data_IF_190344983840
#
_entry.id   IF_190344983840
#
_cell.length_a   1.000
_cell.length_b   1.000
_cell.length_c   1.000
_cell.angle_alpha   90.00
_cell.angle_beta   90.00
_cell.angle_gamma   90.00
#
_symmetry.space_group_name_H-M   'P 1'
#
loop_
_entity.id
_entity.type
_entity.pdbx_description
1 polymer ?
#
# COMPACT_ATOMS: atom_id res chain seq x y z
N UNK A 1 -16.01 -1.96 -2.83
CA UNK A 1 -16.78 -2.84 -3.52
C UNK A 1 -16.28 -2.81 -4.88
N UNK A 2 -15.79 -1.91 -5.69
CA UNK A 2 -14.85 -1.93 -7.16
C UNK A 2 -13.92 -2.99 -7.11
N UNK A 3 -12.88 -2.68 -5.87
CA UNK A 3 -11.84 -3.56 -5.82
C UNK A 3 -12.14 -4.93 -5.96
N UNK A 4 -12.90 -4.96 -4.91
CA UNK A 4 -13.21 -7.01 -4.90
C UNK A 4 -14.03 -7.46 -6.24
N UNK A 5 -14.75 -6.19 -6.89
CA UNK A 5 -14.95 -6.75 -7.97
C UNK A 5 -13.77 -6.96 -8.73
N UNK A 6 -12.83 -6.71 -8.80
CA UNK A 6 -11.98 -6.44 -9.82
C UNK A 6 -11.05 -7.53 -9.60
N UNK A 7 -10.82 -8.24 -8.04
CA UNK A 7 -10.15 -9.10 -7.85
C UNK A 7 -10.42 -10.25 -8.07
N UNK A 8 -12.02 -10.22 -8.02
CA UNK A 8 -12.54 -11.21 -8.20
C UNK A 8 -13.05 -12.03 -9.83
N UNK A 9 -12.86 -11.03 -10.81
CA UNK A 9 -12.27 -11.39 -12.31
C UNK A 9 -10.93 -11.30 -12.58
N UNK A 10 -9.93 -10.96 -12.01
CA UNK A 10 -8.49 -11.16 -12.40
C UNK A 10 -8.11 -12.38 -12.29
N UNK A 11 -7.33 -12.81 -13.60
CA UNK A 11 -6.62 -13.87 -13.93
C UNK A 11 -5.30 -13.84 -13.56
N UNK A 12 -4.48 -12.93 -13.67
CA UNK A 12 -3.23 -12.83 -13.74
C UNK A 12 -2.01 -13.38 -12.13
N UNK A 13 -1.38 -13.70 -12.26
CA UNK A 13 -0.68 -14.40 -10.95
C UNK A 13 -0.27 -12.90 -9.84
N UNK A 14 -0.42 -11.84 -10.52
CA UNK A 14 -0.26 -10.75 -9.10
C UNK A 14 -1.47 -9.63 -9.48
N UNK A 15 -1.78 -8.98 -8.17
CA UNK A 15 -2.74 -7.85 -8.77
C UNK A 15 -1.99 -6.79 -8.22
N UNK A 16 -2.57 -5.38 -8.71
CA UNK A 16 -2.06 -4.29 -8.37
C UNK A 16 -3.42 -3.32 -8.73
N UNK A 17 -3.36 -2.68 -7.83
CA UNK A 17 -4.52 -1.75 -7.70
C UNK A 17 -4.12 -0.02 -7.95
N UNK A 18 -4.64 0.06 -9.16
CA UNK A 18 -4.35 2.24 -9.60
C UNK A 18 -5.60 2.42 -9.56
N UNK A 19 -5.82 4.04 -8.19
CA UNK A 19 -6.83 4.83 -8.54
C UNK A 19 -6.85 5.59 -9.32
N UNK A 20 -7.94 6.21 -9.40
CA UNK A 20 -8.10 7.13 -10.63
C UNK A 20 -7.25 8.45 -10.85
N UNK A 21 -6.15 8.65 -11.78
CA UNK A 21 -5.22 9.68 -11.59
C UNK A 21 -4.13 8.80 -11.38
N UNK A 22 -3.64 8.12 -10.64
CA UNK A 22 -2.38 7.16 -10.74
C UNK A 22 -1.67 6.30 -11.64
N UNK A 23 -0.61 6.79 -12.20
CA UNK A 23 0.01 6.15 -13.28
C UNK A 23 1.38 4.76 -12.65
N UNK A 24 1.79 4.50 -13.16
CA UNK A 24 2.94 3.71 -13.04
C UNK A 24 4.16 4.88 -13.59
N UNK A 25 5.37 4.56 -12.67
CA UNK A 25 6.25 5.62 -13.01
C UNK A 25 7.13 6.09 -14.21
N UNK A 26 6.85 4.99 -14.72
CA UNK A 26 6.82 5.24 -16.38
C UNK A 26 6.83 4.10 -17.19
N UNK A 27 6.96 3.81 -18.25
CA UNK A 27 6.43 2.88 -19.45
C UNK A 27 6.96 1.82 -19.60
N UNK A 28 8.82 1.79 -19.05
CA UNK A 28 9.25 0.61 -18.30
C UNK A 28 8.53 -0.26 -16.89
N UNK A 29 8.15 0.41 -16.11
CA UNK A 29 8.02 0.02 -14.79
C UNK A 29 7.95 -1.53 -14.76
N UNK A 30 6.48 -1.63 -15.28
CA UNK A 30 6.38 -3.20 -15.17
C UNK A 30 7.57 -4.22 -15.32
N UNK A 31 8.33 -3.65 -16.76
CA UNK A 31 9.42 -4.74 -17.53
C UNK A 31 10.62 -4.36 -16.49
N UNK A 32 10.53 -3.54 -15.66
CA UNK A 32 11.75 -3.38 -14.38
C UNK A 32 11.60 -4.52 -13.38
N UNK A 33 10.06 -3.92 -13.12
CA UNK A 33 9.77 -4.97 -12.01
C UNK A 33 10.16 -6.50 -12.46
N UNK A 34 9.40 -7.12 -13.61
CA UNK A 34 9.21 -8.45 -14.08
C UNK A 34 11.28 -9.06 -14.03
N UNK A 35 12.03 -8.23 -14.46
CA UNK A 35 13.75 -8.22 -14.67
C UNK A 35 14.33 -8.10 -13.17
N UNK A 36 13.71 -7.17 -11.96
CA UNK A 36 14.21 -7.16 -10.70
C UNK A 36 13.78 -8.20 -9.98
N UNK A 37 12.95 -9.24 -10.25
CA UNK A 37 12.26 -10.25 -9.28
C UNK A 37 12.80 -12.11 -10.25
N UNK A 38 13.33 -11.30 -11.46
CA UNK A 38 13.59 -12.81 -12.09
C UNK A 38 12.98 -14.19 -11.63
N UNK A 39 13.44 -15.29 -11.55
CA UNK A 39 12.80 -16.31 -11.40
C UNK A 39 12.07 -16.59 -9.70
N UNK A 40 12.27 -15.71 -8.80
CA UNK A 40 12.14 -15.54 -7.61
C UNK A 40 10.57 -15.45 -7.38
N UNK A 41 9.83 -14.59 -7.98
CA UNK A 41 8.25 -15.47 -7.97
C UNK A 41 7.82 -14.85 -6.86
N UNK A 42 8.60 -13.49 -5.88
CA UNK A 42 7.72 -12.98 -4.19
C UNK A 42 5.98 -13.27 -4.10
N UNK A 43 5.52 -13.40 -2.79
CA UNK A 43 4.25 -13.29 -2.91
C UNK A 43 4.10 -11.58 -2.70
N UNK A 44 4.77 -10.50 -2.34
CA UNK A 44 4.40 -9.37 -2.77
C UNK A 44 5.69 -8.76 -3.52
N UNK A 45 5.73 -7.64 -4.05
CA UNK A 45 6.77 -7.11 -4.74
C UNK A 45 6.19 -5.54 -4.29
N UNK A 46 6.95 -4.57 -4.10
CA UNK A 46 6.95 -3.35 -3.41
C UNK A 46 7.90 -2.27 -3.90
N UNK A 47 7.89 -0.96 -3.48
CA UNK A 47 8.49 -0.04 -4.02
C UNK A 47 8.33 0.88 -3.58
N UNK A 48 8.99 2.19 -3.82
CA UNK A 48 8.80 3.93 -3.99
C UNK A 48 7.22 4.15 -4.29
N UNK A 49 7.33 5.41 -4.33
CA UNK A 49 6.18 6.05 -4.30
C UNK A 49 6.29 7.90 -5.07
N UNK A 50 6.28 8.41 -5.77
CA UNK A 50 6.16 9.60 -6.35
C UNK A 50 5.37 10.35 -6.22
N UNK A 51 5.07 11.79 -5.92
CA UNK A 51 3.52 12.27 -5.87
C UNK A 51 4.27 13.26 -7.19
N UNK A 52 2.66 13.51 -7.72
CA UNK A 52 2.83 14.33 -8.91
C UNK A 52 1.20 15.13 -8.62
N UNK A 53 1.64 16.38 -9.51
CA UNK A 53 0.26 17.51 -9.31
C UNK A 53 -1.00 17.01 -10.05
N UNK A 54 -1.82 17.79 -10.76
CA UNK A 54 -2.89 17.40 -11.73
C UNK A 54 -2.08 17.60 -13.55
N UNK A 55 -0.73 18.03 -13.39
CA UNK A 55 -0.29 18.46 -14.31
C UNK A 55 0.58 17.61 -14.71
N UNK A 56 0.42 16.33 -13.99
CA UNK A 56 2.09 15.60 -14.10
C UNK A 56 3.19 15.63 -13.62
N UNK A 57 3.33 17.21 -13.48
CA UNK A 57 5.00 17.28 -12.54
C UNK A 57 5.24 16.83 -11.15
N UNK A 58 6.30 16.24 -11.19
CA UNK A 58 6.91 15.65 -9.89
C UNK A 58 6.94 17.10 -9.05
N UNK A 59 6.22 16.73 -7.87
CA UNK A 59 6.23 17.38 -6.50
C UNK A 59 7.12 16.81 -5.67
N UNK A 60 7.89 16.11 -5.36
CA UNK A 60 8.38 14.91 -4.53
C UNK A 60 8.13 13.82 -4.09
N UNK A 61 8.92 13.11 -3.43
CA UNK A 61 8.96 11.56 -2.97
C UNK A 61 7.62 11.44 -1.80
N UNK A 62 6.85 10.13 -1.77
CA UNK A 62 5.87 10.21 -0.98
C UNK A 62 6.98 10.62 0.70
N UNK A 63 6.56 10.51 1.83
CA UNK A 63 7.42 10.95 3.28
C UNK A 63 7.51 9.65 3.61
N UNK A 64 6.30 8.72 3.61
CA UNK A 64 7.12 7.39 4.05
C UNK A 64 7.86 6.99 3.06
N UNK A 65 8.39 6.11 3.91
CA UNK A 65 9.77 5.49 2.42
C UNK A 65 9.39 4.00 2.91
N UNK A 66 9.74 3.37 1.66
CA UNK A 66 9.19 1.56 1.40
C UNK A 66 10.52 1.06 2.35
N UNK A 67 10.50 0.04 3.58
CA UNK A 67 11.45 -0.09 4.34
C UNK A 67 12.16 -1.37 3.91
N UNK A 68 13.56 -1.40 3.83
CA UNK A 68 14.54 -2.55 3.24
C UNK A 68 13.90 -4.05 3.55
N UNK A 69 13.24 -4.40 4.80
CA UNK A 69 12.81 -5.46 4.86
C UNK A 69 11.14 -4.82 5.52
N UNK A 70 10.06 -5.18 4.96
CA UNK A 70 8.42 -4.74 5.19
C UNK A 70 8.08 -6.28 5.99
N UNK A 71 7.25 -5.91 6.73
CA UNK A 71 6.15 -7.07 7.34
C UNK A 71 4.98 -6.62 8.03
N UNK A 72 4.10 -7.14 8.18
CA UNK A 72 2.30 -6.75 8.44
C UNK A 72 3.28 -6.08 9.77
N UNK A 73 4.03 -6.32 10.41
CA UNK A 73 4.31 -5.64 12.02
C UNK A 73 5.45 -4.48 11.76
N UNK A 74 5.71 -3.55 10.54
CA UNK A 74 6.73 -2.79 9.95
C UNK A 74 5.10 -1.36 9.46
N UNK A 75 3.46 -2.06 9.13
CA UNK A 75 2.45 -1.22 9.00
C UNK A 75 2.07 -0.32 10.54
N UNK A 76 3.04 -1.09 11.58
CA UNK A 76 2.34 -0.23 13.03
C UNK A 76 3.18 1.17 13.14
N UNK A 77 4.01 1.75 12.31
CA UNK A 77 4.69 3.07 12.14
C UNK A 77 3.97 3.63 10.82
N UNK A 78 2.78 3.73 10.78
CA UNK A 78 1.79 3.66 9.48
C UNK A 78 2.22 2.91 7.77
N UNK A 79 1.38 3.19 7.02
CA UNK A 79 1.38 2.65 5.57
C UNK A 79 2.69 2.99 4.99
N UNK A 80 3.48 2.06 5.08
CA UNK A 80 5.43 2.65 4.90
C UNK A 80 5.11 2.21 2.94
N UNK A 81 4.71 1.51 2.74
CA UNK A 81 4.34 1.12 1.64
C UNK A 81 2.91 1.69 0.67
N UNK A 82 3.06 2.58 -0.32
CA UNK A 82 1.97 3.03 -0.59
C UNK A 82 0.85 2.03 -1.16
N UNK A 83 -0.31 2.03 -1.12
CA UNK A 83 -1.23 0.67 -1.65
C UNK A 83 -0.89 0.52 -3.39
N UNK A 84 -0.98 1.38 -3.80
CA UNK A 84 -0.85 1.02 -5.39
C UNK A 84 0.68 0.46 -5.77
N UNK A 85 1.72 1.07 -4.83
CA UNK A 85 3.01 0.59 -5.48
C UNK A 85 3.38 -0.88 -4.23
N UNK A 86 2.32 -1.70 -3.89
CA UNK A 86 2.01 -2.96 -3.39
C UNK A 86 1.31 -3.83 -4.25
N UNK A 87 2.20 -4.83 -4.80
CA UNK A 87 1.98 -5.54 -5.89
C UNK A 87 1.59 -7.05 -4.92
N UNK A 88 0.28 -7.76 -5.01
CA UNK A 88 0.77 -9.28 -4.24
C UNK A 88 0.43 -9.97 -5.18
N UNK A 89 0.49 -11.25 -5.25
CA UNK A 89 -0.11 -12.83 -5.56
C UNK A 89 -1.46 -12.50 -5.33
N UNK A 90 -1.84 -13.01 -6.62
CA UNK A 90 -3.56 -13.42 -6.08
C UNK A 90 -4.16 -14.15 -5.43
N UNK A 91 -2.54 -15.48 -5.68
CA UNK A 91 -3.40 -16.58 -4.13
C UNK A 91 -3.90 -15.96 -3.06
N UNK A 92 -2.44 -15.01 -2.08
CA UNK A 92 -3.12 -14.51 -1.09
C UNK A 92 -3.62 -13.74 -1.02
N UNK A 93 -4.06 -12.87 -2.15
CA UNK A 93 -4.68 -11.24 -2.06
C UNK A 93 -6.36 -11.71 -1.45
N UNK A 94 -6.79 -11.32 -0.31
CA UNK A 94 -8.03 -11.41 -0.11
C UNK A 94 -9.04 -10.54 -0.31
N UNK A 95 -10.07 -10.79 -0.15
CA UNK A 95 -11.45 -9.74 -0.44
C UNK A 95 -10.74 -8.32 0.86
N UNK A 96 -11.20 -7.31 0.10
CA UNK A 96 -11.48 -6.22 0.79
C UNK A 96 -12.47 -5.91 1.57
N UNK A 97 -12.11 -5.70 2.83
CA UNK A 97 -13.54 -5.80 4.28
C UNK A 97 -14.11 -4.57 3.77
N UNK A 98 -15.41 -4.43 3.53
CA UNK A 98 -16.46 -3.53 3.17
C UNK A 98 -16.52 -2.21 4.35
N UNK A 99 -16.60 -3.26 5.60
CA UNK A 99 -16.94 -2.65 7.19
C UNK A 99 -15.82 -1.05 7.17
N UNK A 100 -14.92 -1.24 6.03
CA UNK A 100 -13.48 0.01 6.37
C UNK A 100 -14.06 1.02 5.23
N UNK A 101 -14.28 1.78 5.09
CA UNK A 101 -14.52 3.06 4.21
C UNK A 101 -13.61 3.62 3.36
N UNK A 102 -12.70 4.13 4.20
CA UNK A 102 -11.43 4.94 4.08
C UNK A 102 -9.89 4.49 3.73
N UNK A 103 -9.97 3.32 5.16
CA UNK A 103 -8.58 2.66 5.09
C UNK A 103 -8.94 0.68 4.80
N UNK A 104 -9.63 0.58 3.86
CA UNK A 104 -9.26 -1.06 3.89
C UNK A 104 -8.65 -1.26 3.22
N UNK A 105 -7.34 -0.43 1.91
CA UNK A 105 -6.43 -0.85 1.52
C UNK A 105 -5.21 -0.98 2.70
N UNK A 106 -5.36 -0.39 4.07
CA UNK A 106 -4.09 -0.39 4.96
C UNK A 106 -4.83 -1.44 5.73
N UNK A 107 -5.75 -1.99 5.91
CA UNK A 107 -6.05 -3.66 6.45
C UNK A 107 -6.11 -4.78 5.30
N UNK A 108 -5.93 -4.74 4.18
CA UNK A 108 -5.52 -5.35 2.55
C UNK A 108 -4.57 -5.32 3.09
N UNK A 109 -3.35 -4.75 3.14
CA UNK A 109 -1.70 -4.83 2.68
C UNK A 109 -1.41 -5.52 3.95
N UNK A 110 -1.95 -5.68 5.22
CA UNK A 110 -1.88 -6.06 6.74
C UNK A 110 -1.62 -7.76 6.54
N UNK A 111 -3.32 -8.14 5.99
CA UNK A 111 -4.02 -9.42 5.30
C UNK A 111 -2.78 -9.66 4.54
N UNK A 112 -2.27 -8.86 3.40
CA UNK A 112 -1.37 -9.98 2.13
C UNK A 112 -0.33 -10.13 3.08
N UNK A 113 0.36 -9.40 4.02
CA UNK A 113 1.45 -9.12 4.18
C UNK A 113 1.53 -10.90 5.68
N UNK A 114 0.66 -10.66 6.22
CA UNK A 114 0.43 -11.50 7.45
C UNK A 114 0.25 -13.29 6.28
N UNK A 115 -0.11 -13.39 4.86
CA UNK A 115 -0.36 -14.50 4.57
C UNK A 115 1.07 -14.76 3.68
N UNK A 116 1.81 -13.50 3.45
CA UNK A 116 3.00 -14.05 2.40
C UNK A 116 3.82 -14.92 2.96
N UNK A 117 4.92 -15.16 2.76
CA UNK A 117 6.16 -15.75 2.66
C UNK A 117 7.26 -14.74 2.06
N UNK A 118 6.97 -14.75 1.59
CA UNK A 118 8.54 -13.64 0.63
C UNK A 118 8.06 -12.29 0.23
N UNK A 119 8.35 -11.30 0.77
CA UNK A 119 8.38 -9.74 0.30
C UNK A 119 9.81 -9.82 -0.76
N UNK A 120 9.40 -8.46 -1.71
CA UNK A 120 10.85 -8.15 -2.43
C UNK A 120 10.42 -6.79 -2.78
N UNK A 121 12.16 -5.95 -1.97
CA UNK A 121 11.77 -4.76 -2.57
C UNK A 121 12.38 -4.22 -3.71
N UNK A 122 11.65 -3.64 -4.96
CA UNK A 122 12.27 -3.80 -5.95
C UNK A 122 13.18 -2.01 -6.00
N UNK A 123 13.57 -1.64 -4.73
CA UNK A 123 14.29 -0.41 -4.60
C UNK A 123 14.26 0.72 -5.48
N UNK A 124 12.60 0.56 -6.30
CA UNK A 124 12.41 1.64 -7.38
C UNK A 124 11.00 2.31 -7.17
N UNK A 125 11.27 3.58 -7.70
CA UNK A 125 10.20 4.17 -7.74
C UNK A 125 9.03 3.59 -8.77
N UNK A 126 7.62 2.61 -8.60
CA UNK A 126 6.76 2.16 -9.12
C UNK A 126 5.66 3.38 -9.93
N UNK A 127 4.93 4.15 -8.92
CA UNK A 127 3.77 4.18 -9.16
C UNK A 127 4.36 6.00 -8.94
N UNK A 128 3.27 6.82 -10.11
CA UNK A 128 3.24 8.29 -10.01
C UNK A 128 1.68 8.82 -9.46
N UNK A 129 1.69 9.42 -7.66
CA UNK A 129 0.49 9.24 -6.93
C UNK A 129 0.29 11.10 -7.19
N UNK A 130 -1.23 10.79 -7.86
CA UNK A 130 -1.64 12.22 -7.81
C UNK A 130 -1.54 12.52 -6.36
N UNK A 131 -1.55 13.66 -5.94
CA UNK A 131 -1.21 14.32 -4.23
C UNK A 131 -2.80 15.09 -4.09
N UNK A 132 -3.78 14.76 -4.88
CA UNK A 132 -4.96 15.18 -4.78
C UNK A 132 -6.02 13.82 -4.84
N UNK A 133 -6.71 13.47 -3.86
CA UNK A 133 -7.71 12.45 -3.79
C UNK A 133 -8.12 12.68 -2.32
N UNK A 134 -9.44 11.67 -2.54
CA UNK A 134 -10.69 11.83 -1.47
C UNK A 134 -10.43 11.97 -0.08
N UNK A 135 -9.28 10.75 0.05
CA UNK A 135 -8.94 10.90 1.45
C UNK A 135 -8.58 12.22 2.40
N UNK A 136 -8.23 12.88 1.37
CA UNK A 136 -7.75 14.56 2.52
C UNK A 136 -9.10 15.07 2.46
N UNK A 137 -10.13 14.98 1.90
CA UNK A 137 -11.64 15.70 2.57
C UNK A 137 -11.91 14.38 3.63
N UNK A 138 -11.81 13.60 3.68
CA UNK A 138 -12.21 13.00 5.02
C UNK A 138 -11.37 12.13 6.05
N UNK A 139 -10.14 12.76 6.25
CA UNK A 139 -8.89 12.64 7.12
C UNK A 139 -9.29 12.33 8.22
N UNK A 140 -10.40 12.76 9.31
CA UNK A 140 -10.58 12.52 10.50
C UNK A 140 -10.86 11.08 10.28
N UNK A 141 -12.33 11.03 9.69
CA UNK A 141 -13.20 9.26 9.79
C UNK A 141 -11.69 8.61 9.46
N UNK A 142 -11.01 8.64 8.07
CA UNK A 142 -10.01 7.70 7.88
C UNK A 142 -8.68 7.47 9.02
N UNK A 143 -8.63 8.58 9.61
CA UNK A 143 -7.69 8.98 10.46
C UNK A 143 -8.09 7.45 11.77
N UNK A 144 -9.52 7.66 12.08
CA UNK A 144 -10.03 7.10 12.95
C UNK A 144 -10.49 5.31 12.64
N UNK A 145 -10.83 5.01 11.55
CA UNK A 145 -10.60 3.85 11.07
C UNK A 145 -9.21 3.12 10.75
N UNK A 146 -8.35 3.54 10.36
CA UNK A 146 -7.24 3.19 10.65
C UNK A 146 -6.38 3.10 12.21
N UNK A 147 -6.78 3.98 12.93
CA UNK A 147 -6.77 4.16 14.67
C UNK A 147 -7.29 2.21 14.92
N UNK A 148 -8.46 2.30 14.85
CA UNK A 148 -9.18 1.15 14.56
C UNK A 148 -8.69 -0.22 14.13
N UNK A 149 -8.06 -0.19 13.14
CA UNK A 149 -6.99 -1.55 12.39
C UNK A 149 -5.84 -1.74 13.04
N UNK A 150 -5.04 -0.40 13.28
CA UNK A 150 -4.29 -1.06 14.02
C UNK A 150 -4.18 -1.13 15.36
N UNK A 151 -5.55 -1.21 16.56
CA UNK A 151 -5.72 -1.91 17.33
C UNK A 151 -6.08 -3.27 17.67
N UNK A 152 -6.74 -3.62 16.44
CA UNK A 152 -7.29 -4.52 16.11
C UNK A 152 -5.72 -5.44 15.90
N UNK A 153 -4.95 -5.06 15.21
CA UNK A 153 -3.42 -5.72 14.69
C UNK A 153 -2.62 -6.17 15.98
N UNK A 154 -2.16 -4.73 16.39
CA UNK A 154 -0.83 -4.33 17.09
C UNK A 154 -1.36 -4.40 18.62
N UNK A 155 -2.64 -3.82 19.26
CA UNK A 155 -3.44 -3.95 20.63
C UNK A 155 -3.28 -2.75 20.93
N UNK A 156 -4.37 -2.23 21.78
CA UNK A 156 -4.60 -0.58 22.18
C UNK A 156 -3.54 -0.22 23.06
N UNK A 157 -2.98 -0.55 23.77
CA UNK A 157 -1.41 0.09 24.27
C UNK A 157 -0.30 0.36 23.54
N UNK A 158 -0.04 -0.47 22.74
CA UNK A 158 1.07 -0.69 21.91
C UNK A 158 0.44 0.71 20.34
N UNK A 159 -0.28 0.80 20.35
CA UNK A 159 -1.60 2.02 19.53
C UNK A 159 -1.07 3.29 19.94
N UNK A 160 -1.89 3.32 21.31
CA UNK A 160 -1.37 4.55 21.80
C UNK A 160 -0.38 4.88 22.03
N UNK A 161 0.87 4.04 22.41
CA UNK A 161 2.35 4.63 22.54
C UNK A 161 2.75 5.04 21.38
N UNK A 162 2.09 4.64 20.37
CA UNK A 162 2.84 4.78 19.02
C UNK A 162 2.34 6.21 19.02
N UNK A 163 0.83 6.86 19.10
CA UNK A 163 0.37 7.90 18.55
C UNK A 163 1.26 8.89 19.61
N UNK A 164 1.13 8.38 20.62
CA UNK A 164 1.78 10.18 21.59
C UNK A 164 3.10 10.09 20.98
N UNK A 165 4.02 9.00 20.47
CA UNK A 165 5.38 9.46 19.76
C UNK A 165 5.06 10.17 18.82
N UNK A 166 4.31 9.77 17.80
CA UNK A 166 3.87 10.04 16.48
C UNK A 166 3.36 12.36 16.59
N UNK A 167 2.87 11.89 17.63
CA UNK A 167 2.68 13.39 18.16
C UNK A 167 3.01 14.42 18.13
N UNK A 168 4.62 13.80 19.12
CA UNK A 168 5.88 14.84 19.85
C UNK A 168 7.20 14.61 18.59
N UNK A 169 6.69 13.91 17.17
CA UNK A 169 7.72 13.99 16.34
C UNK A 169 7.12 15.03 14.84
#
# INVERSE_FOLDING_TARGET
HAMNKGLNVATGEYVIFLNAGDTFYNNKTLENIYHSIGYSRPDIIYGETALVDLNRNFIGMRRLKAPEQLSWKSFRMGMLVCHQAFIAKRSIAPNYDLAYRFSSDFDWCIKCMKSAQTLFNTHQTLINYLNEGATTKNRKASLQERYNIMVKYYGKTTVKILHIWFAIR
#
